data_IF_737135107021
#
_entry.id   IF_737135107021
#
_cell.length_a   1.000
_cell.length_b   1.000
_cell.length_c   1.000
_cell.angle_alpha   90.00
_cell.angle_beta   90.00
_cell.angle_gamma   90.00
#
_symmetry.space_group_name_H-M   'P 1'
#
loop_
_entity.id
_entity.type
_entity.pdbx_description
1 polymer ?
#
# COMPACT_ATOMS: atom_id res chain seq x y z
N UNK A 1 -17.28 22.50 9.05
CA UNK A 1 -16.51 21.35 8.68
C UNK A 1 -16.99 19.70 8.19
N UNK A 2 -16.56 19.62 7.29
CA UNK A 2 -17.09 18.22 6.11
C UNK A 2 -15.88 17.49 7.06
N UNK A 3 -16.42 16.55 7.99
CA UNK A 3 -15.37 15.49 8.22
C UNK A 3 -16.31 14.27 7.09
N UNK A 4 -15.45 14.17 5.58
CA UNK A 4 -16.04 13.33 5.24
C UNK A 4 -15.37 12.06 5.55
N UNK A 5 -16.49 10.82 6.23
CA UNK A 5 -16.19 10.03 6.86
C UNK A 5 -15.85 9.42 5.84
N UNK A 6 -14.84 8.20 5.27
CA UNK A 6 -14.83 7.62 3.90
C UNK A 6 -15.44 6.55 4.39
N UNK A 7 -15.83 5.50 3.45
CA UNK A 7 -16.62 4.15 4.31
C UNK A 7 -15.72 3.36 4.60
N UNK A 8 -15.60 2.86 5.63
CA UNK A 8 -14.80 1.81 6.60
C UNK A 8 -15.36 0.73 6.40
N UNK A 9 -14.51 -0.77 6.81
CA UNK A 9 -14.90 -1.72 7.18
C UNK A 9 -14.28 -2.58 8.22
N UNK A 10 -15.13 -2.80 8.80
CA UNK A 10 -14.86 -3.89 10.35
C UNK A 10 -13.80 -5.25 9.52
N UNK A 11 -12.77 -5.08 10.18
CA UNK A 11 -12.36 -6.14 9.57
C UNK A 11 -11.75 -7.37 10.78
N UNK A 12 -12.63 -8.32 10.60
CA UNK A 12 -12.64 -9.22 11.72
C UNK A 12 -12.42 -9.31 13.39
N UNK A 13 -13.51 -7.97 13.58
CA UNK A 13 -13.55 -7.24 14.85
C UNK A 13 -12.36 -6.90 15.44
N UNK A 14 -11.12 -6.84 14.86
CA UNK A 14 -10.10 -6.51 15.44
C UNK A 14 -9.66 -4.82 14.91
N UNK A 15 -10.13 -4.34 13.94
CA UNK A 15 -9.78 -3.39 13.22
C UNK A 15 -11.25 -2.80 12.25
N UNK A 16 -10.91 -0.81 12.62
CA UNK A 16 -12.27 -0.55 11.52
C UNK A 16 -10.78 0.02 10.35
N UNK A 17 -11.03 -0.26 9.09
CA UNK A 17 -10.17 0.25 8.04
C UNK A 17 -11.08 0.75 6.75
N UNK A 18 -9.90 2.20 5.91
CA UNK A 18 -10.91 2.41 5.13
C UNK A 18 -11.25 1.34 3.99
N UNK A 19 -12.02 0.96 3.10
CA UNK A 19 -12.29 -0.02 2.32
C UNK A 19 -11.60 -0.17 1.17
N UNK A 20 -10.72 0.68 0.97
CA UNK A 20 -9.40 0.81 0.00
C UNK A 20 -7.97 0.53 0.68
N UNK A 21 -8.22 0.26 2.14
CA UNK A 21 -6.84 -0.07 3.31
C UNK A 21 -6.21 1.07 3.22
N UNK A 22 -6.64 2.08 2.75
CA UNK A 22 -6.06 3.60 3.13
C UNK A 22 -5.83 4.90 4.06
N UNK A 23 -6.00 3.95 5.33
CA UNK A 23 -5.80 4.68 6.81
C UNK A 23 -5.08 4.18 7.64
N UNK A 24 -3.73 3.82 6.46
CA UNK A 24 -2.69 3.35 7.26
C UNK A 24 -1.54 4.16 7.53
N UNK A 25 -0.66 4.24 8.24
CA UNK A 25 0.81 5.06 8.78
C UNK A 25 1.94 4.08 8.13
N UNK A 26 3.43 4.46 7.95
CA UNK A 26 4.35 3.86 8.06
C UNK A 26 5.12 4.27 8.78
N UNK A 27 6.22 3.47 9.28
CA UNK A 27 7.36 4.05 10.10
C UNK A 27 7.38 5.14 9.83
N UNK A 28 8.00 5.69 8.52
CA UNK A 28 8.35 6.76 7.95
C UNK A 28 7.53 7.56 7.84
N UNK A 29 6.68 8.04 8.48
CA UNK A 29 5.66 8.93 8.54
C UNK A 29 4.77 9.31 7.05
N UNK A 30 4.84 8.27 6.35
CA UNK A 30 4.49 8.26 5.23
C UNK A 30 2.98 7.82 5.18
N UNK A 31 1.75 8.49 5.04
CA UNK A 31 0.59 7.44 5.68
C UNK A 31 0.06 7.30 3.33
N UNK A 32 -0.72 6.51 4.31
CA UNK A 32 -1.35 5.81 2.72
C UNK A 32 -2.06 6.53 1.22
N UNK A 33 -2.90 7.47 2.28
CA UNK A 33 -3.71 8.44 1.20
C UNK A 33 -3.17 9.36 0.49
N UNK A 34 -1.85 9.78 0.81
CA UNK A 34 -0.98 10.65 0.50
C UNK A 34 -0.32 10.30 -0.85
N UNK A 35 -0.07 8.66 -0.62
CA UNK A 35 1.19 8.42 -1.81
C UNK A 35 0.22 6.80 -2.49
N UNK A 36 -0.35 6.82 -2.62
CA UNK A 36 -1.38 5.35 -2.40
C UNK A 36 -0.41 4.26 -2.88
N UNK A 37 -0.13 3.55 -1.50
CA UNK A 37 0.59 2.37 -1.18
C UNK A 37 -0.08 1.04 -2.10
N UNK A 38 1.24 0.45 -2.55
CA UNK A 38 0.67 -0.96 -3.82
C UNK A 38 0.39 -1.62 -2.80
N UNK A 39 -1.01 -3.05 -3.40
CA UNK A 39 -0.38 -4.14 -3.14
C UNK A 39 0.39 -5.09 -2.87
N UNK A 40 0.40 -5.91 -2.17
CA UNK A 40 1.67 -7.42 -2.44
C UNK A 40 0.75 -8.58 -1.90
N UNK A 41 0.86 -9.44 -2.72
CA UNK A 41 0.79 -11.02 -1.93
C UNK A 41 1.22 -11.58 -1.09
N UNK A 42 0.16 -12.26 -0.88
CA UNK A 42 0.87 -13.42 0.36
C UNK A 42 2.52 -14.03 -0.13
N UNK A 43 3.29 -13.66 -1.14
CA UNK A 43 4.29 -13.85 -1.51
C UNK A 43 5.38 -12.58 -1.41
N UNK A 44 4.77 -11.35 -0.94
CA UNK A 44 5.41 -10.24 -1.63
C UNK A 44 5.66 -9.44 -3.15
N UNK A 45 4.27 -10.49 -3.72
CA UNK A 45 4.67 -9.48 -5.10
C UNK A 45 3.74 -8.49 -4.90
N UNK A 46 4.45 -7.22 -6.05
CA UNK A 46 3.92 -5.83 -5.60
C UNK A 46 3.23 -6.18 -7.04
N UNK A 47 1.86 -5.37 -6.54
CA UNK A 47 0.51 -5.15 -7.72
C UNK A 47 0.58 -3.43 -7.94
N UNK A 48 1.56 -2.99 -8.86
CA UNK A 48 1.51 -1.36 -9.19
C UNK A 48 -0.17 -0.96 -9.57
N UNK A 49 -0.76 -1.66 -9.67
CA UNK A 49 -2.60 -1.44 -10.29
C UNK A 49 -3.56 -1.76 -9.26
N UNK A 50 -3.32 -1.93 -7.71
CA UNK A 50 -3.79 -2.30 -7.23
C UNK A 50 -3.43 -1.25 -5.50
N UNK A 51 -4.84 -0.08 -5.08
CA UNK A 51 -4.09 0.46 -3.82
C UNK A 51 -3.55 -0.82 -2.51
N UNK A 52 -3.92 -0.17 -1.53
CA UNK A 52 -3.56 -1.53 -0.22
C UNK A 52 -5.01 -1.82 -0.29
N UNK A 53 -4.85 -2.88 0.52
CA UNK A 53 -6.22 -4.11 0.77
C UNK A 53 -6.42 -4.25 2.08
N UNK A 54 -7.52 -4.25 1.63
CA UNK A 54 -8.27 -4.62 3.53
C UNK A 54 -8.41 -6.15 4.02
N UNK A 55 -7.88 -7.34 2.92
CA UNK A 55 -7.10 -8.50 3.41
C UNK A 55 -6.53 -8.35 4.60
N UNK A 56 -6.71 -9.25 5.50
CA UNK A 56 -5.54 -9.08 6.37
C UNK A 56 -4.36 -10.27 6.11
N UNK A 57 -4.32 -11.06 5.19
CA UNK A 57 -3.57 -11.73 5.11
C UNK A 57 -2.77 -11.51 3.82
N UNK A 58 -3.35 -10.32 3.29
CA UNK A 58 -2.51 -9.56 2.23
C UNK A 58 -1.60 -8.37 2.87
N UNK A 59 0.04 -8.14 2.12
CA UNK A 59 0.51 -7.29 1.91
C UNK A 59 0.32 -5.76 1.37
N UNK A 60 1.06 -5.27 1.96
CA UNK A 60 1.30 -3.81 1.30
C UNK A 60 2.68 -3.13 1.43
N UNK A 61 2.70 -2.38 0.77
CA UNK A 61 4.10 -1.52 0.52
C UNK A 61 4.15 -0.41 0.26
N UNK A 62 4.44 0.94 0.91
CA UNK A 62 5.07 1.93 0.86
C UNK A 62 6.29 1.95 0.74
N UNK A 63 5.15 3.39 -0.49
CA UNK A 63 6.33 3.34 -2.36
C UNK A 63 7.51 4.55 -1.18
N UNK A 64 7.32 4.89 -0.08
CA UNK A 64 8.33 6.46 0.19
C UNK A 64 9.37 5.54 0.69
N UNK A 65 9.27 4.43 1.20
CA UNK A 65 10.79 3.61 2.30
C UNK A 65 10.21 2.24 1.30
N UNK A 66 10.24 2.01 1.26
CA UNK A 66 10.00 0.40 1.00
C UNK A 66 9.67 -0.54 1.38
N UNK A 67 8.93 -0.27 2.59
CA UNK A 67 9.16 -0.82 3.81
C UNK A 67 7.90 -1.82 3.56
N UNK A 68 7.79 -2.98 3.61
CA UNK A 68 6.06 -4.35 3.55
C UNK A 68 5.98 -4.10 4.74
N UNK A 69 4.47 -4.28 4.55
CA UNK A 69 3.90 -4.91 5.76
C UNK A 69 2.75 -5.97 5.65
N UNK A 70 2.24 -6.82 6.80
CA UNK A 70 1.20 -7.39 6.91
C UNK A 70 0.02 -6.66 7.14
N UNK A 71 -1.12 -6.68 6.26
CA UNK A 71 -2.19 -5.66 6.39
C UNK A 71 -2.91 -6.08 7.98
N UNK A 72 -2.59 -7.00 8.66
CA UNK A 72 -3.20 -7.23 9.91
C UNK A 72 -2.36 -6.86 10.89
N UNK A 73 -1.23 -6.49 10.84
CA UNK A 73 -0.38 -5.81 11.84
C UNK A 73 -0.45 -4.77 11.75
N UNK A 74 -0.53 -3.63 10.19
CA UNK A 74 -1.17 -2.18 10.16
C UNK A 74 -2.41 -2.17 10.81
N UNK A 75 -3.32 -2.53 10.60
CA UNK A 75 -4.82 -2.10 10.90
C UNK A 75 -4.85 -1.83 12.36
N UNK A 76 -3.79 -2.96 13.03
CA UNK A 76 -4.13 -2.62 14.73
C UNK A 76 -3.06 -2.12 15.16
N UNK A 77 -2.18 -1.04 14.29
CA UNK A 77 -1.36 -0.18 14.75
C UNK A 77 -0.03 -1.10 15.30
N UNK A 78 0.20 -2.06 15.17
CA UNK A 78 0.90 -2.59 15.67
C UNK A 78 2.00 -3.17 14.31
N UNK A 79 2.55 -2.61 13.43
CA UNK A 79 3.25 -3.01 12.43
C UNK A 79 4.81 -2.69 12.61
N UNK A 80 5.40 -4.26 12.31
CA UNK A 80 7.08 -4.50 12.04
C UNK A 80 7.02 -4.81 10.59
N UNK A 81 7.58 -4.03 9.92
CA UNK A 81 8.32 -4.40 8.58
C UNK A 81 8.63 -5.52 8.39
N UNK A 82 8.06 -6.44 7.46
CA UNK A 82 8.36 -8.30 7.16
C UNK A 82 9.95 -8.02 6.66
N UNK A 83 9.44 -6.75 5.26
CA UNK A 83 11.13 -6.75 4.65
C UNK A 83 11.08 -5.37 3.77
N UNK A 84 11.75 -5.05 3.03
CA UNK A 84 12.24 -3.69 2.36
C UNK A 84 12.74 -3.95 1.51
N UNK A 85 11.96 -3.27 0.17
CA UNK A 85 12.27 -3.20 -1.64
C UNK A 85 12.85 -1.99 -1.42
N UNK A 86 13.97 -2.19 -2.21
CA UNK A 86 14.76 -1.34 -2.61
C UNK A 86 13.70 -0.06 -4.07
N UNK A 87 13.10 0.49 -3.24
CA UNK A 87 12.20 1.32 -4.63
C UNK A 87 13.20 2.16 -5.16
N UNK A 88 14.35 2.35 -5.22
CA UNK A 88 15.69 3.34 -6.37
C UNK A 88 15.86 2.09 -6.82
N UNK A 89 16.28 0.73 -7.10
CA UNK A 89 16.54 -0.01 -7.69
C UNK A 89 16.27 -0.31 -9.24
N UNK A 90 17.08 0.04 -10.22
CA UNK A 90 16.68 -0.27 -11.45
C UNK A 90 15.42 -0.89 -11.76
N UNK A 91 15.88 -2.55 -11.16
CA UNK A 91 14.34 -3.23 -11.42
C UNK A 91 12.75 -3.05 -10.87
N UNK A 92 13.43 -2.54 -9.64
CA UNK A 92 11.89 -1.49 -9.29
C UNK A 92 11.14 -0.83 -9.78
N UNK A 93 12.10 0.36 -10.74
CA UNK A 93 11.99 1.44 -11.35
C UNK A 93 11.48 0.80 -12.80
N UNK A 94 12.03 -0.03 -13.39
CA UNK A 94 11.69 -0.32 -14.64
C UNK A 94 10.42 -1.12 -14.73
N UNK A 95 9.95 -1.97 -13.25
CA UNK A 95 8.79 -2.87 -13.51
C UNK A 95 7.61 -1.52 -12.99
N UNK A 96 7.50 -0.55 -12.51
CA UNK A 96 6.93 0.86 -12.07
C UNK A 96 6.56 1.01 -13.82
N UNK A 97 7.78 1.41 -14.15
CA UNK A 97 7.28 2.50 -15.09
C UNK A 97 7.14 1.91 -16.55
N UNK A 98 6.96 0.05 -16.84
CA UNK A 98 6.45 -0.66 -17.69
C UNK A 98 5.29 -0.86 -17.11
N UNK A 99 4.51 -1.05 -15.67
CA UNK A 99 3.22 -0.78 -15.62
C UNK A 99 2.27 1.04 -16.16
N UNK A 100 3.33 1.60 -15.28
CA UNK A 100 2.74 3.55 -15.89
C UNK A 100 2.47 3.17 -17.41
N UNK A 101 3.18 2.90 -18.25
CA UNK A 101 3.60 3.00 -19.37
C UNK A 101 2.26 2.13 -20.17
N UNK A 102 1.71 0.92 -19.58
CA UNK A 102 0.63 -0.26 -20.33
C UNK A 102 -0.77 0.36 -19.40
N UNK A 103 -0.36 0.78 -18.22
CA UNK A 103 -2.15 1.28 -17.26
C UNK A 103 -2.14 2.79 -18.32
N UNK A 104 -1.79 3.62 -18.20
CA UNK A 104 -1.48 5.21 -18.52
C UNK A 104 -1.57 5.48 -19.82
N UNK A 105 -0.52 4.71 -20.75
CA UNK A 105 0.12 5.41 -22.16
C UNK A 105 1.34 5.96 -21.57
N UNK A 106 2.39 5.75 -22.81
CA UNK A 106 3.59 6.49 -22.81
C UNK A 106 3.67 8.20 -23.20
N UNK A 107 2.46 8.65 -23.21
CA UNK A 107 2.31 10.16 -23.55
C UNK A 107 2.24 10.83 -22.23
N UNK A 108 3.01 10.73 -21.13
CA UNK A 108 3.11 11.87 -20.58
C UNK A 108 4.73 12.04 -20.55
N UNK A 109 5.05 13.44 -21.69
CA UNK A 109 6.36 14.50 -22.50
C UNK A 109 6.07 14.80 -21.23
#
# INVERSE_FOLDING_TARGET
MYTLSYPVVDVDGCAVVDVDGENQTCACGNDTYAADWYAADTTGAVTFCCSASTNPDEHTLCPACGRLYRNADLFTGTATAIARYDTHSPAFLAAHEQYEGDAYGRDRS
#
